data_IF_264813745725
#
_entry.id   IF_264813745725
#
_cell.length_a   1.000
_cell.length_b   1.000
_cell.length_c   1.000
_cell.angle_alpha   90.00
_cell.angle_beta   90.00
_cell.angle_gamma   90.00
#
_symmetry.space_group_name_H-M   'P 1'
#
loop_
_entity.id
_entity.type
_entity.pdbx_description
1 polymer ?
#
# COMPACT_ATOMS: atom_id res chain seq x y z
N UNK A 1 63.59 -45.53 10.57
CA UNK A 1 64.71 -44.40 11.17
C UNK A 1 64.85 -43.75 10.11
N UNK A 2 64.35 -42.23 10.62
CA UNK A 2 65.22 -41.28 10.65
C UNK A 2 66.84 -41.11 9.90
N UNK A 3 66.99 -40.11 8.55
CA UNK A 3 67.23 -38.66 8.81
C UNK A 3 67.64 -38.38 6.84
N UNK A 4 66.92 -37.45 6.71
CA UNK A 4 67.15 -36.19 6.01
C UNK A 4 67.62 -35.79 5.15
N UNK A 5 67.23 -34.27 4.32
CA UNK A 5 67.30 -33.78 3.43
C UNK A 5 68.37 -33.53 2.61
N UNK A 6 68.07 -33.07 1.25
CA UNK A 6 68.68 -32.18 0.31
C UNK A 6 67.88 -31.22 -0.04
N UNK A 7 68.07 -30.09 -0.03
CA UNK A 7 67.47 -28.77 -0.55
C UNK A 7 68.11 -28.52 -1.89
N UNK A 8 67.43 -28.69 -3.25
CA UNK A 8 68.49 -27.28 -4.16
C UNK A 8 66.97 -27.00 -4.91
N UNK A 9 67.51 -25.51 -5.14
CA UNK A 9 66.38 -24.37 -5.14
C UNK A 9 66.04 -24.03 -6.45
N UNK A 10 65.28 -23.11 -6.77
CA UNK A 10 65.27 -22.40 -7.92
C UNK A 10 64.15 -22.52 -9.19
N UNK A 11 63.29 -22.44 -10.00
CA UNK A 11 62.77 -21.67 -10.87
C UNK A 11 61.73 -20.60 -10.77
N UNK A 12 61.58 -19.29 -10.19
CA UNK A 12 60.71 -18.89 -10.82
C UNK A 12 59.81 -18.58 -11.97
N UNK A 13 58.47 -18.78 -11.94
CA UNK A 13 58.11 -17.78 -12.97
C UNK A 13 56.57 -17.70 -12.10
N UNK A 14 56.50 -15.66 -12.06
CA UNK A 14 55.83 -14.81 -11.47
C UNK A 14 54.57 -14.60 -12.73
N UNK A 15 53.72 -15.27 -12.85
CA UNK A 15 52.94 -14.39 -13.76
C UNK A 15 51.63 -13.59 -12.84
N UNK A 16 52.37 -12.02 -13.09
CA UNK A 16 51.52 -10.77 -13.17
C UNK A 16 49.97 -10.71 -13.97
N UNK A 17 49.15 -11.79 -12.68
CA UNK A 17 47.62 -11.26 -13.26
C UNK A 17 47.49 -9.98 -12.82
N UNK A 18 47.51 -9.06 -14.32
CA UNK A 18 46.97 -7.74 -14.91
C UNK A 18 45.95 -7.43 -13.92
N UNK A 19 45.71 -6.08 -13.47
CA UNK A 19 44.53 -5.96 -12.66
C UNK A 19 43.55 -5.50 -13.88
N UNK A 20 42.24 -5.86 -13.26
CA UNK A 20 41.58 -5.19 -13.86
C UNK A 20 40.47 -5.28 -12.32
N UNK A 21 40.70 -4.23 -11.41
CA UNK A 21 39.94 -4.32 -10.91
C UNK A 21 38.86 -3.31 -11.93
N UNK A 22 37.55 -3.99 -12.18
CA UNK A 22 36.23 -3.06 -12.22
C UNK A 22 35.96 -2.38 -11.20
N UNK A 23 36.32 -1.30 -11.15
CA UNK A 23 35.70 -0.56 -10.18
C UNK A 23 34.47 0.32 -11.22
N UNK A 24 33.46 -0.62 -10.53
CA UNK A 24 31.86 -0.43 -11.71
C UNK A 24 31.40 0.93 -10.56
N UNK A 25 32.20 2.07 -11.07
CA UNK A 25 31.92 3.22 -10.41
C UNK A 25 29.96 3.16 -10.41
N UNK A 26 29.70 2.98 -9.47
CA UNK A 26 28.31 3.25 -9.32
C UNK A 26 27.54 4.52 -8.95
N UNK A 27 28.00 4.75 -10.24
CA UNK A 27 27.14 6.51 -10.44
C UNK A 27 26.20 6.13 -11.68
N UNK A 28 25.30 5.65 -11.53
CA UNK A 28 24.12 4.93 -12.04
C UNK A 28 23.65 6.56 -11.24
N UNK A 29 22.80 7.93 -12.08
CA UNK A 29 22.67 9.09 -11.01
C UNK A 29 21.14 8.30 -10.03
N UNK A 30 20.92 8.93 -9.27
CA UNK A 30 20.05 8.52 -8.51
C UNK A 30 18.79 9.03 -9.52
N UNK A 31 18.12 7.87 -10.14
CA UNK A 31 17.16 7.98 -10.98
C UNK A 31 16.33 9.52 -10.28
N UNK A 32 16.45 10.49 -11.45
CA UNK A 32 16.02 11.79 -10.46
C UNK A 32 14.77 11.63 -10.73
N UNK A 33 14.18 11.79 -9.82
CA UNK A 33 12.82 12.05 -9.73
C UNK A 33 12.34 12.87 -9.95
N UNK A 34 11.72 13.02 -11.32
CA UNK A 34 11.30 14.60 -11.94
C UNK A 34 10.53 15.51 -10.57
N UNK A 35 11.12 16.39 -10.47
CA UNK A 35 10.98 16.94 -10.26
C UNK A 35 9.33 17.66 -9.92
N UNK A 36 8.63 17.93 -9.12
CA UNK A 36 7.24 18.08 -9.30
C UNK A 36 7.07 19.07 -9.69
N UNK A 37 6.55 19.70 -10.77
CA UNK A 37 5.68 21.07 -11.43
C UNK A 37 4.52 21.62 -10.50
N UNK A 38 3.69 20.56 -10.52
CA UNK A 38 2.47 20.74 -10.09
C UNK A 38 2.25 19.61 -9.34
N UNK A 39 1.29 19.78 -8.51
CA UNK A 39 0.39 18.40 -7.66
C UNK A 39 -0.59 18.24 -8.45
N UNK A 40 -1.19 17.22 -8.93
CA UNK A 40 -2.57 16.73 -9.94
C UNK A 40 -3.98 17.23 -8.40
N UNK A 41 -4.62 18.14 -9.09
CA UNK A 41 -5.74 18.64 -8.85
C UNK A 41 -6.56 17.41 -7.97
N UNK A 42 -7.43 17.37 -6.95
CA UNK A 42 -8.12 16.03 -6.52
C UNK A 42 -8.35 16.29 -4.92
N UNK A 43 -8.73 15.28 -4.04
CA UNK A 43 -8.70 15.68 -2.97
C UNK A 43 -7.72 14.37 -2.40
N UNK A 44 -6.70 15.35 -1.19
CA UNK A 44 -5.84 14.31 -0.61
C UNK A 44 -5.54 14.45 0.54
N UNK A 45 -5.70 12.40 0.92
CA UNK A 45 -5.96 12.10 2.53
C UNK A 45 -4.52 11.52 3.03
N UNK A 46 -4.28 12.46 4.34
CA UNK A 46 -2.86 11.57 5.19
C UNK A 46 -3.21 10.62 5.27
N UNK A 47 -2.52 9.15 5.12
CA UNK A 47 -2.04 8.16 5.01
C UNK A 47 -0.97 7.07 6.06
N UNK A 48 -0.19 8.38 6.18
CA UNK A 48 0.90 7.60 6.74
C UNK A 48 1.78 9.09 7.05
N UNK A 49 2.70 8.88 7.99
CA UNK A 49 3.58 9.86 9.50
C UNK A 49 4.46 9.29 9.69
N UNK A 50 5.86 9.09 9.18
CA UNK A 50 7.02 8.20 9.38
C UNK A 50 6.00 6.69 9.62
N UNK A 51 6.04 6.17 10.89
CA UNK A 51 5.42 5.06 10.89
C UNK A 51 4.22 4.89 11.24
N UNK A 52 3.60 5.95 11.56
CA UNK A 52 2.04 6.00 12.06
C UNK A 52 1.31 6.06 10.72
N UNK A 53 0.26 4.87 10.64
CA UNK A 53 -0.23 5.05 9.72
C UNK A 53 -1.86 5.58 10.46
N UNK A 54 -2.79 6.02 9.25
CA UNK A 54 -3.66 6.93 9.98
C UNK A 54 -5.46 6.32 9.09
N UNK A 55 -6.31 5.93 9.58
CA UNK A 55 -7.60 5.52 8.85
C UNK A 55 -8.74 6.57 9.41
N UNK A 56 -9.68 7.29 8.12
CA UNK A 56 -10.75 7.84 8.26
C UNK A 56 -10.88 9.19 8.13
N UNK A 57 -12.07 9.80 8.32
CA UNK A 57 -12.29 11.38 7.88
C UNK A 57 -11.78 12.24 8.84
N UNK A 58 -10.80 11.96 10.26
CA UNK A 58 -10.45 13.12 10.85
C UNK A 58 -9.30 13.34 11.03
N UNK A 59 -8.38 12.39 10.38
CA UNK A 59 -7.07 13.09 9.82
C UNK A 59 -7.18 14.30 8.90
N UNK A 60 -5.71 15.14 8.88
CA UNK A 60 -5.53 16.10 7.82
C UNK A 60 -5.95 15.29 6.51
N UNK A 61 -6.41 16.45 5.63
CA UNK A 61 -6.75 16.34 4.27
C UNK A 61 -7.44 17.84 3.59
N UNK A 62 -6.93 17.50 2.69
CA UNK A 62 -6.85 19.05 1.23
C UNK A 62 -6.97 18.46 -0.09
N UNK A 63 -8.21 19.23 -0.49
CA UNK A 63 -7.72 19.75 -2.23
C UNK A 63 -7.47 20.27 -2.99
N UNK A 64 -6.92 19.93 -3.79
CA UNK A 64 -5.99 21.11 -4.15
C UNK A 64 -6.59 21.15 -5.74
N UNK A 65 -7.06 22.11 -5.87
CA UNK A 65 -7.58 23.19 -7.05
C UNK A 65 -6.13 23.77 -7.91
N UNK A 66 -6.35 24.71 -9.26
CA UNK A 66 -5.17 25.11 -9.87
C UNK A 66 -4.63 25.68 -9.31
N UNK A 67 -4.73 26.75 -8.37
CA UNK A 67 -2.96 27.09 -7.10
C UNK A 67 -4.15 27.57 -6.36
N UNK A 68 -4.74 26.78 -5.27
CA UNK A 68 -5.42 26.74 -4.07
C UNK A 68 -5.92 25.70 -3.87
N UNK A 69 -5.50 25.31 -2.23
CA UNK A 69 -5.93 24.32 -1.48
C UNK A 69 -6.69 24.43 -0.35
N UNK A 70 -8.00 23.87 -0.27
CA UNK A 70 -8.62 23.64 0.70
C UNK A 70 -9.07 22.64 1.79
N UNK A 71 -9.15 22.26 2.99
CA UNK A 71 -8.80 21.32 3.98
C UNK A 71 -9.02 21.47 4.96
N UNK A 72 -8.90 20.76 5.50
CA UNK A 72 -8.42 20.10 7.13
C UNK A 72 -7.45 20.12 7.66
N UNK A 73 -6.86 20.58 8.62
CA UNK A 73 -5.65 19.70 9.62
C UNK A 73 -5.59 19.12 10.63
N UNK A 74 -6.90 18.38 10.46
CA UNK A 74 -7.63 17.24 11.36
C UNK A 74 -8.35 17.99 12.40
N UNK A 75 -7.89 19.15 12.58
CA UNK A 75 -8.91 19.72 13.73
C UNK A 75 -9.91 20.97 13.15
N UNK A 76 -8.91 21.92 12.69
CA UNK A 76 -9.39 23.13 12.19
C UNK A 76 -9.54 23.27 10.19
N UNK A 77 -10.43 23.75 9.95
CA UNK A 77 -10.69 24.30 8.40
C UNK A 77 -9.27 25.16 7.95
N UNK A 78 -8.76 24.76 6.97
CA UNK A 78 -7.78 25.78 6.20
C UNK A 78 -7.61 25.94 5.18
N UNK A 79 -7.36 27.53 4.37
CA UNK A 79 -7.32 27.19 2.85
C UNK A 79 -5.91 28.42 2.08
N UNK A 80 -5.83 28.16 1.39
CA UNK A 80 -4.57 29.53 0.67
C UNK A 80 -4.12 29.31 -0.42
N UNK A 81 -3.31 29.51 -0.80
CA UNK A 81 -2.47 29.19 -1.83
C UNK A 81 -1.51 28.99 -2.08
N UNK A 82 -1.21 27.98 -2.75
CA UNK A 82 0.36 27.06 -2.99
C UNK A 82 1.14 27.62 -4.27
N UNK A 83 2.38 26.66 -4.36
CA UNK A 83 3.40 26.96 -5.52
C UNK A 83 4.42 25.80 -5.39
N UNK A 84 4.61 25.59 -6.45
CA UNK A 84 5.55 24.51 -6.25
C UNK A 84 6.85 25.13 -7.08
N UNK A 85 8.04 25.14 -6.94
CA UNK A 85 9.30 25.27 -7.63
C UNK A 85 10.06 24.31 -7.42
N UNK A 86 10.64 23.39 -8.32
CA UNK A 86 11.65 22.88 -8.21
C UNK A 86 11.47 21.39 -7.46
N UNK A 87 10.09 20.97 -7.32
CA UNK A 87 9.56 19.98 -6.67
C UNK A 87 9.55 20.77 -5.30
N UNK A 88 10.09 21.69 -4.44
CA UNK A 88 9.44 22.52 -3.17
C UNK A 88 8.38 23.07 -3.66
N UNK A 89 6.96 22.93 -2.85
CA UNK A 89 5.62 23.29 -2.15
C UNK A 89 6.28 24.17 -1.41
N UNK A 90 5.28 25.26 -1.11
CA UNK A 90 4.95 26.37 -0.14
C UNK A 90 3.19 26.58 -0.36
N UNK A 91 3.06 26.85 1.24
CA UNK A 91 1.68 27.80 0.77
C UNK A 91 1.32 28.55 2.04
N UNK A 92 0.77 29.61 1.67
CA UNK A 92 0.21 30.37 3.08
C UNK A 92 -1.31 29.92 3.58
N UNK A 93 -1.35 29.29 4.15
CA UNK A 93 -2.83 28.75 4.57
C UNK A 93 -3.62 29.62 5.64
N UNK A 94 -4.43 30.17 5.58
CA UNK A 94 -5.85 30.72 6.69
C UNK A 94 -6.44 29.51 7.40
N UNK A 95 -6.72 29.54 8.26
CA UNK A 95 -7.67 28.55 9.21
C UNK A 95 -8.48 28.72 10.09
N UNK A 96 -9.65 27.88 10.92
CA UNK A 96 -10.53 28.44 12.03
C UNK A 96 -9.48 28.45 13.29
N UNK A 97 -9.74 28.65 13.88
CA UNK A 97 -9.51 28.02 15.41
C UNK A 97 -10.30 27.93 16.39
N UNK A 98 -10.73 26.07 15.96
CA UNK A 98 -11.41 25.63 16.93
C UNK A 98 -10.55 24.81 17.93
N UNK A 99 -11.24 24.49 19.35
CA UNK A 99 -10.51 23.84 20.37
C UNK A 99 -10.53 22.26 19.98
N UNK A 100 -9.48 21.56 19.65
CA UNK A 100 -9.21 20.30 20.03
C UNK A 100 -8.51 19.04 20.95
N UNK A 101 -9.09 18.09 20.84
CA UNK A 101 -7.96 17.56 22.06
C UNK A 101 -6.23 17.82 21.31
N UNK A 102 -5.75 17.09 22.74
CA UNK A 102 -4.31 17.93 22.45
C UNK A 102 -3.73 16.99 21.45
N UNK A 103 -3.95 15.99 21.07
CA UNK A 103 -3.30 15.12 19.99
C UNK A 103 -3.40 15.48 18.61
N UNK A 104 -4.84 16.09 18.44
CA UNK A 104 -5.59 16.61 16.95
C UNK A 104 -4.56 17.87 16.95
N UNK A 105 -4.40 18.57 18.08
CA UNK A 105 -3.87 20.28 18.20
C UNK A 105 -2.45 19.92 17.52
N UNK A 106 -1.63 18.27 18.00
CA UNK A 106 -0.02 18.50 17.85
C UNK A 106 -0.25 18.19 16.20
N UNK A 107 -1.06 17.10 15.76
CA UNK A 107 -0.84 16.66 14.18
C UNK A 107 -1.24 18.11 13.16
N UNK A 108 -2.12 18.89 13.64
CA UNK A 108 -2.61 19.86 13.06
C UNK A 108 -1.26 21.30 12.82
N UNK A 109 -0.93 21.16 14.01
CA UNK A 109 0.15 21.89 13.83
C UNK A 109 1.44 20.88 13.22
N UNK A 110 1.85 20.07 13.15
CA UNK A 110 3.00 19.21 12.37
C UNK A 110 2.19 19.32 10.88
N UNK A 111 1.18 19.52 10.45
CA UNK A 111 0.52 19.26 9.23
C UNK A 111 0.61 21.07 9.06
N UNK A 112 0.43 21.98 9.41
CA UNK A 112 0.52 23.12 9.12
C UNK A 112 2.17 23.95 8.92
N UNK A 113 3.06 23.27 9.54
CA UNK A 113 4.38 23.15 9.33
C UNK A 113 4.59 22.75 7.84
N UNK A 114 4.32 21.56 7.58
CA UNK A 114 4.73 20.63 6.64
C UNK A 114 4.08 21.51 5.03
N UNK A 115 2.93 22.02 5.39
CA UNK A 115 2.68 22.52 4.54
C UNK A 115 2.92 23.98 4.12
N UNK A 116 3.80 24.61 5.11
CA UNK A 116 4.21 25.94 5.02
C UNK A 116 5.75 26.55 4.08
N UNK A 117 6.53 24.90 3.84
CA UNK A 117 7.49 24.75 3.27
C UNK A 117 8.20 23.20 3.30
N UNK A 118 8.24 22.31 2.15
CA UNK A 118 8.47 21.28 2.13
C UNK A 118 8.92 20.74 0.75
N UNK A 119 9.86 19.16 0.83
CA UNK A 119 9.95 19.04 -0.48
C UNK A 119 8.79 18.08 -0.76
N UNK A 120 8.20 18.16 -2.07
CA UNK A 120 7.13 17.14 -2.57
C UNK A 120 7.46 16.44 -3.68
N UNK A 121 7.21 15.54 -3.86
CA UNK A 121 7.43 14.26 -4.97
C UNK A 121 6.17 13.43 -5.03
N UNK A 122 5.99 12.89 -6.04
CA UNK A 122 4.53 12.15 -6.20
C UNK A 122 5.36 10.01 -6.34
N UNK A 123 5.61 9.11 -5.55
CA UNK A 123 5.91 8.05 -5.20
C UNK A 123 5.00 7.12 -5.57
N UNK A 124 4.69 5.93 -6.85
CA UNK A 124 3.70 5.68 -7.46
C UNK A 124 2.34 6.29 -7.70
N UNK A 125 1.14 6.62 -6.24
CA UNK A 125 0.69 7.14 -6.14
C UNK A 125 0.29 8.07 -5.03
N UNK A 126 1.10 8.46 -4.04
CA UNK A 126 1.06 8.97 -3.00
C UNK A 126 1.96 10.37 -3.26
N UNK A 127 1.32 11.24 -3.18
CA UNK A 127 1.95 12.57 -2.61
C UNK A 127 3.10 12.34 -1.18
N UNK A 128 4.36 12.82 -1.32
CA UNK A 128 5.16 11.86 0.07
C UNK A 128 6.11 13.67 -0.38
N UNK A 129 5.71 14.27 1.04
CA UNK A 129 6.07 15.37 2.05
C UNK A 129 7.21 15.12 2.82
N UNK A 130 8.14 15.78 2.27
CA UNK A 130 9.62 15.71 3.08
C UNK A 130 10.03 16.57 4.01
N UNK A 131 10.04 16.48 5.09
CA UNK A 131 10.40 17.60 6.24
C UNK A 131 11.29 16.93 7.19
N UNK A 132 10.88 17.24 8.04
CA UNK A 132 11.36 16.45 9.58
C UNK A 132 11.39 14.86 9.49
N UNK A 133 9.96 14.62 9.17
CA UNK A 133 9.44 13.10 9.25
C UNK A 133 8.59 13.36 7.49
N UNK A 134 8.94 12.08 7.26
CA UNK A 134 7.91 12.03 5.92
C UNK A 134 6.24 11.71 6.00
N UNK A 135 5.61 12.11 5.09
CA UNK A 135 4.19 12.80 5.33
C UNK A 135 4.04 11.65 3.95
N UNK A 136 2.93 11.04 3.84
CA UNK A 136 2.35 10.61 2.50
C UNK A 136 0.86 10.74 2.53
N UNK A 137 0.53 11.79 1.45
CA UNK A 137 -1.09 11.31 1.19
C UNK A 137 -1.52 10.98 0.33
N UNK A 138 -2.73 10.11 0.18
CA UNK A 138 -2.87 10.00 -1.18
C UNK A 138 -4.79 10.05 -2.03
N UNK A 139 -4.14 10.14 -3.15
CA UNK A 139 -5.24 10.79 -4.28
C UNK A 139 -7.21 10.08 -3.61
N UNK A 140 -7.89 10.44 -3.55
CA UNK A 140 -9.30 9.99 -2.96
C UNK A 140 -10.08 10.37 -4.68
N UNK A 141 -10.42 9.27 -4.77
CA UNK A 141 -11.15 8.93 -6.53
C UNK A 141 -11.84 8.97 -6.70
N UNK A 142 -12.74 9.95 -7.29
CA UNK A 142 -14.18 10.68 -6.96
C UNK A 142 -14.89 9.22 -7.11
N UNK A 143 -15.86 9.04 -6.64
CA UNK A 143 -17.17 7.77 -6.70
C UNK A 143 -18.06 7.87 -8.01
N UNK A 144 -17.47 7.50 -9.27
CA UNK A 144 -18.74 7.24 -10.34
C UNK A 144 -19.59 6.34 -9.18
N UNK A 145 -21.04 6.58 -8.73
CA UNK A 145 -22.05 5.94 -8.83
C UNK A 145 -21.81 4.93 -8.12
N UNK A 146 -22.38 4.91 -7.06
CA UNK A 146 -22.44 3.71 -5.76
C UNK A 146 -21.71 2.73 -5.45
N UNK A 147 -20.40 3.26 -5.52
CA UNK A 147 -19.57 2.53 -4.39
C UNK A 147 -18.51 3.59 -4.03
N UNK A 148 -17.50 3.35 -2.35
CA UNK A 148 -17.27 4.78 -1.37
C UNK A 148 -15.92 4.30 -2.42
N UNK A 149 -15.13 5.23 -1.75
CA UNK A 149 -13.70 5.13 -1.65
C UNK A 149 -12.73 4.04 -1.68
N UNK A 150 -13.46 2.69 -1.32
CA UNK A 150 -12.33 1.40 -0.97
C UNK A 150 -13.10 0.74 -2.43
N UNK A 151 -13.85 1.12 -3.33
CA UNK A 151 -14.51 0.38 -4.22
C UNK A 151 -15.60 0.09 -3.54
N UNK A 152 -16.39 0.24 -3.02
CA UNK A 152 -17.64 -0.49 -1.92
C UNK A 152 -18.42 0.16 -1.98
N UNK A 153 -19.45 -0.55 -2.62
CA UNK A 153 -20.95 -0.32 -2.13
C UNK A 153 -21.58 -0.24 -0.51
N UNK A 154 -22.68 -0.17 -0.22
CA UNK A 154 -23.41 0.16 1.00
C UNK A 154 -22.56 -1.35 1.84
N UNK A 155 -22.80 -2.38 1.10
CA UNK A 155 -22.75 -3.61 1.48
C UNK A 155 -21.40 -4.73 1.26
N UNK A 156 -20.28 -3.61 1.22
CA UNK A 156 -18.90 -4.42 1.07
C UNK A 156 -18.08 -4.81 2.19
N UNK A 157 -17.31 -6.13 1.54
CA UNK A 157 -16.61 -7.22 2.52
C UNK A 157 -18.13 -7.89 3.34
N UNK A 158 -19.09 -7.76 2.86
CA UNK A 158 -20.20 -8.67 2.99
C UNK A 158 -20.24 -9.99 2.29
N UNK A 159 -20.43 -10.99 2.80
CA UNK A 159 -20.77 -12.31 1.19
C UNK A 159 -21.15 -11.60 -0.02
N UNK A 160 -22.22 -10.95 0.19
CA UNK A 160 -23.32 -10.41 -0.45
C UNK A 160 -22.23 -9.65 -1.77
N UNK A 161 -21.57 -8.68 -1.59
CA UNK A 161 -20.55 -7.77 -2.19
C UNK A 161 -19.62 -8.81 -2.75
N UNK A 162 -18.62 -10.04 -2.11
CA UNK A 162 -17.86 -10.75 -2.28
C UNK A 162 -18.48 -11.33 -3.70
N UNK A 163 -19.28 -12.11 -3.20
CA UNK A 163 -20.36 -12.85 -4.70
C UNK A 163 -20.47 -12.29 -5.81
N UNK A 164 -21.07 -10.91 -5.40
CA UNK A 164 -20.96 -9.97 -6.68
C UNK A 164 -20.15 -9.41 -7.53
N UNK A 165 -18.84 -9.94 -6.89
CA UNK A 165 -17.47 -9.21 -7.27
C UNK A 165 -17.17 -10.38 -8.23
N UNK A 166 -16.71 -11.77 -7.80
CA UNK A 166 -16.78 -13.05 -8.55
C UNK A 166 -17.69 -13.53 -9.37
N UNK A 167 -19.04 -12.91 -9.46
CA UNK A 167 -19.75 -12.76 -10.56
C UNK A 167 -19.07 -12.01 -11.87
N UNK A 168 -19.18 -10.72 -11.21
CA UNK A 168 -18.45 -9.89 -12.51
C UNK A 168 -17.00 -10.19 -12.84
N UNK A 169 -16.58 -11.59 -12.54
CA UNK A 169 -14.81 -11.22 -12.93
C UNK A 169 -13.78 -10.91 -12.40
N UNK A 170 -14.07 -9.78 -11.17
CA UNK A 170 -13.14 -8.93 -10.89
C UNK A 170 -12.39 -9.85 -9.59
N UNK A 171 -11.19 -10.53 -9.75
CA UNK A 171 -11.45 -11.75 -8.69
C UNK A 171 -10.51 -10.85 -7.71
N UNK A 172 -9.58 -10.31 -7.84
CA UNK A 172 -8.27 -9.32 -7.19
C UNK A 172 -8.88 -8.42 -6.01
N UNK A 173 -10.52 -8.06 -6.77
CA UNK A 173 -10.70 -7.07 -6.02
C UNK A 173 -12.15 -7.96 -4.75
N UNK A 174 -12.43 -8.79 -5.32
CA UNK A 174 -12.83 -10.25 -4.35
C UNK A 174 -12.17 -10.91 -3.40
N UNK A 175 -11.09 -10.77 -3.60
CA UNK A 175 -9.97 -11.74 -2.76
C UNK A 175 -9.65 -10.75 -1.68
N UNK A 176 -9.56 -9.58 -2.28
CA UNK A 176 -9.09 -8.10 -1.15
C UNK A 176 -10.16 -8.55 -0.15
N UNK A 177 -11.24 -8.46 -0.99
CA UNK A 177 -12.93 -7.68 0.61
C UNK A 177 -13.03 -9.37 1.22
N UNK A 178 -12.61 -10.13 0.70
CA UNK A 178 -12.85 -11.90 1.40
C UNK A 178 -11.36 -11.65 2.38
N UNK A 179 -10.31 -11.03 2.28
CA UNK A 179 -8.84 -11.14 3.18
C UNK A 179 -9.25 -10.30 4.38
N UNK A 180 -9.97 -8.72 3.87
CA UNK A 180 -10.29 -8.03 4.50
C UNK A 180 -11.39 -8.77 5.64
N UNK A 181 -12.46 -8.82 5.16
CA UNK A 181 -13.68 -9.95 6.11
C UNK A 181 -12.83 -10.49 7.28
N UNK A 182 -11.46 -11.89 6.67
CA UNK A 182 -11.44 -12.86 7.36
C UNK A 182 -10.51 -11.86 8.52
N UNK A 183 -9.42 -10.77 8.18
CA UNK A 183 -8.62 -10.45 8.65
C UNK A 183 -9.74 -9.90 10.55
N UNK A 184 -10.80 -9.48 10.43
CA UNK A 184 -11.28 -8.95 11.55
C UNK A 184 -11.41 -10.40 12.80
N UNK A 185 -11.30 -11.30 12.40
CA UNK A 185 -11.11 -12.93 13.05
C UNK A 185 -9.81 -12.66 13.88
N UNK A 186 -8.57 -11.60 13.85
CA UNK A 186 -7.40 -12.04 13.69
C UNK A 186 -6.58 -10.96 13.77
N UNK A 187 -6.11 -10.29 12.88
CA UNK A 187 -4.89 -8.74 12.73
C UNK A 187 -5.98 -8.01 11.46
N UNK A 188 -7.24 -7.30 12.40
CA UNK A 188 -7.56 -6.29 11.73
C UNK A 188 -6.69 -5.51 10.40
N UNK A 189 -7.06 -5.34 9.38
CA UNK A 189 -6.67 -4.17 8.34
C UNK A 189 -7.60 -3.27 7.81
N UNK A 190 -7.57 -2.29 7.60
CA UNK A 190 -8.43 -1.26 6.53
C UNK A 190 -8.11 -2.16 5.02
N UNK A 191 -8.90 -1.91 4.03
CA UNK A 191 -9.37 -2.69 2.85
C UNK A 191 -8.21 -2.23 2.08
N UNK A 192 -8.21 -0.63 2.49
CA UNK A 192 -7.08 0.28 1.45
C UNK A 192 -5.62 -0.68 1.63
N UNK A 193 -5.49 -0.34 2.78
CA UNK A 193 -4.01 -0.87 2.66
C UNK A 193 -3.43 -2.31 2.52
N UNK A 194 -4.61 -3.47 2.01
CA UNK A 194 -4.24 -4.67 1.57
C UNK A 194 -3.77 -4.48 0.02
N UNK A 195 -2.69 -5.26 -0.31
CA UNK A 195 -2.25 -5.33 -1.70
C UNK A 195 -2.03 -7.08 -2.07
N UNK A 196 -2.26 -7.25 -3.65
CA UNK A 196 -2.41 -8.03 -4.32
C UNK A 196 -1.19 -8.86 -3.84
N UNK A 197 0.13 -7.89 -3.37
CA UNK A 197 1.46 -8.57 -2.86
C UNK A 197 1.74 -9.12 -1.87
N UNK A 198 0.54 -9.07 -1.16
CA UNK A 198 0.99 -9.08 0.36
C UNK A 198 0.73 -10.79 0.27
N UNK A 199 1.63 -11.45 1.74
CA UNK A 199 1.03 -12.64 1.99
C UNK A 199 0.10 -13.16 2.75
N UNK A 200 -0.20 -14.26 2.43
CA UNK A 200 -1.73 -14.14 2.94
C UNK A 200 -1.54 -14.14 4.58
N UNK A 201 -0.30 -14.87 5.37
CA UNK A 201 -0.26 -14.95 6.10
C UNK A 201 -0.22 -13.83 7.38
N UNK A 202 -0.12 -12.55 6.97
CA UNK A 202 -0.77 -11.21 6.94
C UNK A 202 -1.72 -10.93 8.15
N UNK A 203 -2.57 -11.44 7.20
CA UNK A 203 -3.99 -11.72 7.13
C UNK A 203 -4.97 -12.85 7.99
N UNK A 204 -4.22 -14.19 7.73
CA UNK A 204 -4.99 -15.25 8.08
C UNK A 204 -4.02 -15.83 9.64
N UNK A 205 -4.13 -15.19 10.87
CA UNK A 205 -2.99 -15.04 11.54
C UNK A 205 -3.70 -16.58 12.84
N UNK A 206 -4.94 -16.77 12.30
CA UNK A 206 -5.69 -17.74 13.34
C UNK A 206 -6.73 -19.10 12.27
N UNK A 207 -7.38 -19.96 12.83
CA UNK A 207 -8.25 -21.15 12.56
C UNK A 207 -9.32 -19.86 12.34
N UNK A 208 -9.92 -19.35 12.56
CA UNK A 208 -10.93 -18.18 12.56
C UNK A 208 -11.01 -18.06 11.32
N UNK A 209 -10.07 -17.00 11.31
CA UNK A 209 -9.71 -16.18 9.79
C UNK A 209 -9.85 -16.81 8.81
N UNK A 210 -9.17 -17.91 9.06
CA UNK A 210 -8.87 -18.87 7.77
C UNK A 210 -10.39 -19.42 7.46
N UNK A 211 -10.82 -20.25 8.43
CA UNK A 211 -12.06 -20.65 7.96
C UNK A 211 -13.39 -19.73 7.82
N UNK A 212 -13.25 -17.92 8.60
CA UNK A 212 -13.65 -16.97 7.77
C UNK A 212 -13.82 -16.87 6.13
N UNK A 213 -12.34 -16.57 5.83
CA UNK A 213 -12.13 -16.67 4.48
C UNK A 213 -12.75 -17.55 3.40
N UNK A 214 -12.36 -18.97 3.74
CA UNK A 214 -13.24 -20.23 3.69
C UNK A 214 -14.31 -20.32 3.01
N UNK A 215 -15.23 -19.91 4.05
CA UNK A 215 -16.45 -19.64 3.91
C UNK A 215 -17.16 -18.10 3.02
N UNK A 216 -16.62 -16.95 2.84
CA UNK A 216 -16.53 -15.74 2.00
C UNK A 216 -16.41 -16.16 0.40
N UNK A 217 -15.13 -16.94 0.74
CA UNK A 217 -15.36 -17.72 -1.03
C UNK A 217 -15.93 -18.54 -1.64
N UNK A 218 -16.43 -18.87 -0.90
CA UNK A 218 -17.28 -20.52 -1.02
C UNK A 218 -18.35 -19.71 -1.51
N UNK A 219 -19.29 -19.27 -0.75
CA UNK A 219 -20.38 -18.32 -1.11
C UNK A 219 -20.40 -17.53 -2.55
N UNK A 220 -19.25 -16.68 -2.57
CA UNK A 220 -18.98 -15.98 -3.93
C UNK A 220 -18.96 -17.34 -5.06
N UNK A 221 -17.97 -18.47 -4.93
CA UNK A 221 -17.65 -18.98 -5.88
C UNK A 221 -18.49 -19.82 -6.26
N UNK A 222 -19.55 -20.50 -5.39
CA UNK A 222 -21.35 -21.50 -5.45
C UNK A 222 -22.21 -20.14 -6.16
N UNK A 223 -21.92 -18.67 -5.96
CA UNK A 223 -23.32 -17.75 -6.74
C UNK A 223 -23.03 -17.98 -7.78
N UNK A 224 -21.49 -18.26 -8.41
CA UNK A 224 -21.35 -18.29 -10.19
C UNK A 224 -21.30 -19.44 -10.75
N UNK A 225 -21.05 -20.58 -9.81
CA UNK A 225 -21.02 -22.24 -9.91
C UNK A 225 -22.02 -22.86 -8.95
N UNK A 226 -23.31 -22.37 -9.57
CA UNK A 226 -24.35 -22.92 -8.78
C UNK A 226 -23.84 -24.50 -8.29
N UNK A 227 -23.56 -25.61 -8.96
CA UNK A 227 -23.71 -26.25 -8.66
C UNK A 227 -22.07 -27.33 -7.82
N UNK A 228 -21.37 -26.14 -7.26
CA UNK A 228 -20.59 -26.48 -6.45
C UNK A 228 -20.91 -26.92 -5.15
N UNK A 229 -20.49 -28.12 -4.74
CA UNK A 229 -21.43 -28.81 -3.16
C UNK A 229 -20.40 -28.29 -1.97
N UNK A 230 -20.49 -28.20 -1.50
CA UNK A 230 -19.56 -28.17 0.12
C UNK A 230 -18.38 -29.07 0.08
N UNK A 231 -19.21 -30.59 -0.16
CA UNK A 231 -17.72 -31.27 -0.85
C UNK A 231 -16.47 -31.26 -1.51
N UNK A 232 -16.67 -30.85 -3.20
CA UNK A 232 -15.74 -30.30 -3.94
C UNK A 232 -15.22 -29.01 -3.23
N UNK A 233 -16.02 -27.88 -2.43
CA UNK A 233 -15.36 -26.75 -2.44
C UNK A 233 -14.18 -27.30 -1.31
N UNK A 234 -14.15 -28.34 0.07
CA UNK A 234 -13.62 -28.44 1.04
C UNK A 234 -12.21 -29.36 0.13
N UNK A 235 -12.37 -29.74 -0.87
CA UNK A 235 -11.38 -30.53 -1.89
C UNK A 235 -10.68 -29.69 -2.22
N UNK A 236 -11.40 -28.60 -2.94
CA UNK A 236 -10.28 -27.72 -3.64
C UNK A 236 -9.91 -26.99 -2.65
N UNK A 237 -9.94 -26.58 -1.35
CA UNK A 237 -9.88 -25.56 -0.40
C UNK A 237 -8.11 -26.18 0.11
N UNK A 238 -8.05 -27.67 0.53
CA UNK A 238 -7.01 -28.29 0.48
C UNK A 238 -5.66 -27.69 0.26
N UNK A 239 -5.99 -27.52 -1.24
CA UNK A 239 -5.08 -27.08 -2.31
C UNK A 239 -4.83 -25.66 -2.34
N UNK A 240 -5.52 -25.04 -1.59
CA UNK A 240 -5.25 -23.27 -1.80
C UNK A 240 -3.86 -22.76 -0.81
N UNK A 241 -3.68 -21.87 -1.63
CA UNK A 241 -2.30 -21.49 -1.63
C UNK A 241 -2.55 -20.49 -0.57
N UNK A 242 -2.28 -21.23 1.06
CA UNK A 242 -1.97 -20.85 2.32
C UNK A 242 -0.86 -20.22 2.20
N UNK A 243 0.60 -20.43 2.23
CA UNK A 243 1.39 -19.26 2.18
C UNK A 243 1.92 -18.81 0.85
N UNK A 244 0.54 -18.72 0.22
CA UNK A 244 0.74 -17.72 -0.96
C UNK A 244 0.63 -16.19 -0.79
N UNK A 245 0.85 -15.29 -1.62
CA UNK A 245 0.53 -13.79 -2.25
C UNK A 245 -1.34 -13.74 -2.52
N UNK A 246 -1.83 -12.73 -2.28
CA UNK A 246 -3.34 -12.69 -2.42
C UNK A 246 -3.46 -12.36 -4.13
N UNK A 247 -2.77 -12.31 -4.91
CA UNK A 247 -2.34 -12.87 -6.19
C UNK A 247 -2.92 -13.99 -6.79
N UNK A 248 -2.09 -14.94 -5.67
CA UNK A 248 -2.03 -16.63 -6.02
C UNK A 248 -3.14 -17.22 -5.50
N UNK A 249 -3.73 -16.42 -4.44
CA UNK A 249 -5.20 -16.25 -4.22
C UNK A 249 -6.35 -16.20 -5.18
N UNK A 250 -6.70 -14.75 -5.48
CA UNK A 250 -7.33 -14.68 -6.53
C UNK A 250 -6.81 -15.64 -7.81
N UNK A 251 -6.04 -15.63 -8.51
CA UNK A 251 -5.85 -17.21 -9.32
C UNK A 251 -6.80 -18.21 -8.76
N UNK A 252 -6.61 -18.82 -7.50
CA UNK A 252 -7.14 -19.83 -7.09
C UNK A 252 -8.64 -19.65 -6.97
N UNK A 253 -9.42 -18.53 -6.97
CA UNK A 253 -10.88 -18.52 -7.18
C UNK A 253 -11.24 -18.50 -8.56
N UNK A 254 -10.16 -18.08 -8.91
CA UNK A 254 -10.59 -17.90 -11.03
C UNK A 254 -10.88 -19.14 -11.27
N UNK A 255 -9.52 -19.91 -10.84
CA UNK A 255 -9.89 -21.59 -11.52
C UNK A 255 -11.53 -22.20 -10.80
N UNK A 256 -11.69 -21.87 -9.13
CA UNK A 256 -13.14 -22.57 -9.22
C UNK A 256 -14.35 -22.44 -9.52
N UNK A 257 -13.97 -20.92 -10.41
CA UNK A 257 -15.46 -20.78 -11.23
C UNK A 257 -15.08 -21.01 -12.64
N UNK A 258 -14.25 -21.67 -13.05
CA UNK A 258 -13.80 -22.01 -14.25
C UNK A 258 -14.74 -23.32 -14.66
N UNK A 259 -15.41 -23.40 -15.59
CA UNK A 259 -16.47 -24.36 -15.86
C UNK A 259 -16.06 -25.64 -16.36
#
# INVERSE_FOLDING_TARGET
>A
MKYLTAVTALTATLYLSACQSDEQDSSTPPTAHAALTEIPAGDWLLVQKAQQRFSGEEQPQFVVNADEIVGSDGCNRVKGNYQIVQGRFSSELMGTRKACEPSKMALANAFNQLMTDSQVTLVQQDLVFSGEEEWRFRLRQPQESAADSQGHGPDSGTLESIGALVWQEKYQQATKEAFWLASQNGAPAPLSTISMNDAASLYLINEHSFMALSDALYAGVKRKHNSLSTAQWQKAWINAPQDGSLQQWADFVQQQVAP
#
